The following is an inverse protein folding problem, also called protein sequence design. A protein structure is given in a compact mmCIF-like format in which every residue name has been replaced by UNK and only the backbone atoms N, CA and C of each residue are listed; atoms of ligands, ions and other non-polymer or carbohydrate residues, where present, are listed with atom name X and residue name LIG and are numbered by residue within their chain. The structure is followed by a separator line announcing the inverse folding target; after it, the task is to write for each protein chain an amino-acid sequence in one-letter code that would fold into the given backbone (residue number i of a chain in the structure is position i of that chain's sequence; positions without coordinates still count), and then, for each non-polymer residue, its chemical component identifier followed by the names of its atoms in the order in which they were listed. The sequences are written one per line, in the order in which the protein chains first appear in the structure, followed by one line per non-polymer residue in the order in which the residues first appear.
data_IF_345987525127
#
_entry.id   IF_345987525127
#
_cell.length_a   1.000
_cell.length_b   1.000
_cell.length_c   1.000
_cell.angle_alpha   90.00
_cell.angle_beta   90.00
_cell.angle_gamma   90.00
#
_symmetry.space_group_name_H-M   'P 1'
#
loop_
_entity.id
_entity.type
_entity.pdbx_description
1 polymer ?
#
# COMPACT_ATOMS: atom_id res chain seq x y z
N UNK A 1 7.76 11.40 -11.79
CA UNK A 1 6.77 12.10 -10.66
C UNK A 1 5.51 10.90 -9.92
N UNK A 2 4.84 11.20 -9.26
CA UNK A 2 4.26 10.43 -8.61
C UNK A 2 3.15 9.46 -9.43
N UNK A 3 2.76 10.31 -10.49
CA UNK A 3 1.74 9.44 -12.04
C UNK A 3 2.81 9.19 -12.82
N UNK A 4 3.96 9.12 -12.94
CA UNK A 4 4.57 8.28 -13.20
C UNK A 4 5.09 6.59 -12.75
N UNK A 5 5.01 6.68 -11.22
CA UNK A 5 5.20 5.06 -10.99
C UNK A 5 3.73 4.80 -11.05
N UNK A 6 2.45 5.30 -10.82
CA UNK A 6 1.21 5.10 -11.32
C UNK A 6 1.10 4.69 -12.48
N UNK A 7 1.78 4.75 -13.59
CA UNK A 7 1.58 4.57 -14.66
C UNK A 7 2.81 2.94 -14.63
N UNK A 8 3.97 2.78 -14.07
CA UNK A 8 4.60 2.10 -13.69
C UNK A 8 3.78 0.23 -13.19
N UNK A 9 2.99 1.23 -11.79
CA UNK A 9 2.19 -0.19 -11.52
C UNK A 9 1.23 -0.89 -12.23
N UNK A 10 1.18 -0.12 -13.51
CA UNK A 10 0.02 -0.98 -14.40
C UNK A 10 1.12 -1.52 -15.50
N UNK A 11 2.07 -1.86 -15.61
CA UNK A 11 3.43 -2.19 -16.26
C UNK A 11 2.72 -4.32 -16.93
N UNK A 12 3.34 -4.72 -18.00
CA UNK A 12 3.05 -6.31 -17.69
C UNK A 12 4.45 -7.01 -16.87
N UNK A 13 5.10 -5.81 -16.85
CA UNK A 13 6.46 -6.76 -15.62
C UNK A 13 6.04 -6.55 -14.50
N UNK A 14 5.52 -7.87 -13.56
CA UNK A 14 5.64 -7.71 -12.42
C UNK A 14 6.64 -7.53 -11.24
N UNK A 15 8.31 -7.08 -12.17
CA UNK A 15 9.32 -6.64 -11.33
C UNK A 15 9.09 -4.98 -11.10
N UNK A 16 8.85 -4.75 -12.48
CA UNK A 16 8.66 -3.33 -12.14
C UNK A 16 7.42 -2.93 -11.13
N UNK A 17 6.33 -3.69 -11.43
CA UNK A 17 5.12 -3.63 -10.58
C UNK A 17 5.55 -3.11 -9.11
N UNK A 18 6.33 -4.43 -8.50
CA UNK A 18 6.62 -4.96 -7.15
C UNK A 18 7.36 -3.48 -7.13
N UNK A 19 8.66 -3.38 -7.76
CA UNK A 19 9.55 -1.94 -7.58
C UNK A 19 8.24 -1.12 -7.00
N UNK A 20 7.80 0.06 -8.21
CA UNK A 20 7.25 0.98 -8.29
C UNK A 20 6.09 0.79 -6.99
N UNK A 21 5.55 -0.07 -6.44
CA UNK A 21 4.52 -0.47 -5.25
C UNK A 21 5.47 0.41 -4.12
N UNK A 22 6.00 -0.60 -3.68
CA UNK A 22 7.61 -0.46 -3.00
C UNK A 22 8.06 1.35 -2.80
N UNK A 23 8.41 1.81 -4.14
CA UNK A 23 8.54 2.90 -4.15
C UNK A 23 7.61 3.80 -3.27
N UNK A 24 6.46 3.52 -3.99
CA UNK A 24 5.33 4.57 -3.72
C UNK A 24 5.27 4.36 -1.79
N UNK A 25 5.24 3.14 -1.01
CA UNK A 25 5.21 2.82 -0.02
C UNK A 25 6.25 3.57 0.92
N UNK A 26 7.12 3.82 0.75
CA UNK A 26 8.16 4.40 1.26
C UNK A 26 7.67 6.13 0.83
N UNK A 27 7.80 6.46 -0.08
CA UNK A 27 7.51 7.86 -0.22
C UNK A 27 6.51 8.62 0.18
N UNK A 28 5.14 7.72 0.20
CA UNK A 28 4.20 7.54 1.42
C UNK A 28 4.13 8.00 2.51
N UNK A 29 5.14 7.11 3.35
CA UNK A 29 5.92 6.62 4.72
C UNK A 29 6.20 7.96 5.18
N UNK A 30 6.86 8.67 3.95
CA UNK A 30 7.51 10.02 4.57
C UNK A 30 6.88 11.19 4.93
N UNK A 31 5.90 11.48 4.10
CA UNK A 31 5.42 12.59 4.60
C UNK A 31 3.87 12.88 3.83
N UNK A 32 2.75 13.20 5.20
CA UNK A 32 1.26 12.82 4.86
C UNK A 32 0.93 13.51 4.08
N UNK A 33 1.52 15.21 3.33
CA UNK A 33 0.97 15.56 2.41
C UNK A 33 1.18 14.93 0.72
N UNK A 34 2.07 14.19 1.20
CA UNK A 34 2.66 12.95 -0.10
C UNK A 34 1.46 11.65 -0.15
N UNK A 35 1.12 11.16 1.25
CA UNK A 35 0.04 10.50 1.46
C UNK A 35 -1.13 11.03 0.64
N UNK A 36 -1.87 12.13 1.26
CA UNK A 36 -3.08 12.90 0.47
C UNK A 36 -2.60 12.83 -1.24
N UNK A 37 -1.74 13.30 -1.41
CA UNK A 37 -1.60 13.59 -2.81
C UNK A 37 -1.59 12.15 -3.45
N UNK A 38 -1.14 10.94 -2.96
CA UNK A 38 -1.33 9.63 -3.44
C UNK A 38 -2.58 8.94 -3.84
N UNK A 39 -3.34 9.47 -2.66
CA UNK A 39 -4.80 8.69 -2.35
C UNK A 39 -5.64 9.83 -3.51
N UNK A 40 -5.19 10.77 -3.54
CA UNK A 40 -6.28 11.76 -4.91
C UNK A 40 -5.63 11.27 -6.21
N UNK A 41 -4.47 10.79 -6.41
CA UNK A 41 -4.02 10.43 -7.80
C UNK A 41 -4.38 9.33 -8.12
N UNK A 42 -5.51 8.34 -7.24
CA UNK A 42 -6.38 7.19 -7.61
C UNK A 42 -5.75 6.29 -7.34
N UNK A 43 -4.70 6.17 -6.59
CA UNK A 43 -3.98 4.81 -6.15
C UNK A 43 -4.75 3.71 -5.62
N UNK A 44 -5.75 4.28 -4.51
CA UNK A 44 -6.42 3.18 -3.92
C UNK A 44 -7.08 2.09 -4.69
N UNK A 45 -7.69 2.08 -6.07
CA UNK A 45 -8.52 0.86 -6.20
C UNK A 45 -7.38 0.13 -7.27
N UNK A 46 -6.04 1.09 -7.93
CA UNK A 46 -4.77 0.19 -8.04
C UNK A 46 -4.02 -0.80 -7.13
N UNK A 47 -3.94 -0.63 -5.64
CA UNK A 47 -3.34 -1.06 -4.75
C UNK A 47 -5.01 -2.49 -4.84
N UNK A 48 -6.10 -2.10 -4.55
CA UNK A 48 -7.28 -3.05 -4.29
C UNK A 48 -7.50 -4.31 -5.45
N UNK A 49 -6.90 -3.84 -6.20
CA UNK A 49 -6.62 -4.59 -7.91
C UNK A 49 -5.42 -5.67 -8.03
N UNK A 50 -4.30 -5.08 -7.15
CA UNK A 50 -2.74 -5.74 -6.95
C UNK A 50 -3.35 -6.71 -5.90
N UNK A 51 -4.20 -6.48 -4.87
CA UNK A 51 -4.26 -7.47 -3.60
C UNK A 51 -5.22 -7.90 -4.33
N UNK A 52 -6.07 -8.20 -5.37
CA UNK A 52 -6.40 -9.53 -6.10
C UNK A 52 -5.89 -10.43 -6.75
N UNK A 53 -4.67 -9.95 -7.33
CA UNK A 53 -3.37 -10.64 -7.88
C UNK A 53 -3.34 -11.94 -6.81
N UNK A 54 -2.75 -13.26 -7.73
CA UNK A 54 -2.32 -14.42 -6.75
C UNK A 54 -0.73 -14.20 -5.71
N UNK A 55 -0.47 -13.29 -6.47
CA UNK A 55 1.20 -13.06 -6.65
C UNK A 55 0.95 -12.85 -4.75
N UNK A 56 1.78 -13.20 -3.80
CA UNK A 56 1.78 -12.60 -2.32
C UNK A 56 2.68 -11.11 -2.55
N UNK A 57 3.90 -11.52 -2.94
CA UNK A 57 4.77 -10.17 -2.91
C UNK A 57 4.23 -9.00 -2.95
N UNK A 58 3.59 -9.12 -4.17
CA UNK A 58 2.20 -7.81 -4.36
C UNK A 58 1.46 -7.33 -3.50
N UNK A 59 0.65 -8.47 -3.12
CA UNK A 59 0.00 -8.08 -1.97
C UNK A 59 0.74 -7.27 -0.73
N UNK A 60 2.00 -7.77 -0.28
CA UNK A 60 2.26 -7.49 0.90
C UNK A 60 2.92 -6.14 0.54
N UNK A 61 3.58 -5.89 -0.80
CA UNK A 61 3.76 -4.18 -0.94
C UNK A 61 2.69 -3.59 -1.02
N UNK A 62 1.48 -3.99 -1.25
CA UNK A 62 0.17 -3.36 -1.54
C UNK A 62 -0.59 -2.92 -0.02
N UNK A 63 -0.27 -3.98 0.69
CA UNK A 63 -0.34 -3.67 2.47
C UNK A 63 0.30 -2.69 3.18
N UNK A 64 1.51 -2.97 2.60
CA UNK A 64 2.78 -1.95 3.08
C UNK A 64 2.17 -0.18 2.48
N UNK A 65 2.00 -0.19 1.65
CA UNK A 65 1.63 1.16 1.22
C UNK A 65 0.36 1.52 2.01
N UNK A 66 -0.82 0.66 2.10
CA UNK A 66 -1.34 1.08 2.21
C UNK A 66 -1.79 1.15 4.41
N UNK A 67 -0.44 0.62 5.22
CA UNK A 67 -0.55 0.97 6.38
C UNK A 67 0.17 2.09 6.68
N UNK A 68 1.57 2.21 5.80
CA UNK A 68 2.52 3.80 5.58
C UNK A 68 1.05 5.09 5.35
N UNK A 69 0.18 4.95 4.59
CA UNK A 69 -0.71 6.14 4.25
C UNK A 69 -1.49 5.90 5.61
N UNK A 70 -2.30 4.95 6.40
CA UNK A 70 -3.25 4.67 7.26
C UNK A 70 -2.33 5.79 8.88
N UNK A 71 -1.02 5.24 8.86
CA UNK A 71 -0.40 5.49 10.25
C UNK A 71 -0.28 7.06 9.86
N UNK A 72 -0.35 7.50 9.20
CA UNK A 72 -0.20 9.28 9.06
C UNK A 72 -1.00 10.02 9.58
N UNK A 73 -2.75 9.45 9.33
CA UNK A 73 -3.98 10.53 9.59
C UNK A 73 -5.41 9.71 9.38
N UNK A 74 -5.77 9.50 10.92
CA UNK A 74 -7.18 8.92 10.53
C UNK A 74 -8.31 9.45 9.23
N UNK A 75 -7.97 10.63 8.91
CA UNK A 75 -8.65 11.11 7.96
C UNK A 75 -8.43 9.93 6.41
N UNK A 76 -7.06 9.85 6.15
CA UNK A 76 -6.57 9.07 5.15
C UNK A 76 -6.85 7.08 5.71
N UNK A 77 -6.73 7.41 6.99
CA UNK A 77 -7.52 5.89 7.27
C UNK A 77 -8.74 5.44 6.89
N UNK A 78 -10.09 6.42 7.40
CA UNK A 78 -11.05 6.49 6.70
C UNK A 78 -11.52 6.75 4.98
N UNK A 79 -10.52 7.45 4.46
CA UNK A 79 -10.87 7.19 3.02
C UNK A 79 -10.42 5.70 2.67
N UNK A 80 -8.90 5.20 2.89
CA UNK A 80 -8.56 3.81 2.46
C UNK A 80 -10.43 2.43 3.22
N UNK A 81 -10.90 2.94 4.55
CA UNK A 81 -12.25 2.34 4.88
C UNK A 81 -13.30 2.26 3.70
N UNK A 82 -13.12 3.53 3.18
CA UNK A 82 -14.27 3.79 2.06
C UNK A 82 -14.28 3.32 1.09
N UNK A 83 -12.88 2.88 0.71
CA UNK A 83 -12.94 2.33 -0.97
C UNK A 83 -13.07 0.60 -1.06
N UNK A 84 -13.89 -0.03 0.35
CA UNK A 84 -14.01 -1.47 0.10
C UNK A 84 -12.43 -2.14 0.48
N UNK A 85 -11.78 -1.28 1.12
CA UNK A 85 -10.50 -2.51 1.28
C UNK A 85 -10.53 -3.51 2.40
N UNK A 86 -11.37 -3.10 3.04
CA UNK A 86 -11.89 -3.59 4.83
C UNK A 86 -11.77 -4.87 4.60
N UNK A 87 -12.67 -5.68 3.92
CA UNK A 87 -12.69 -7.39 3.82
C UNK A 87 -11.25 -7.72 3.33
N UNK A 88 -11.13 -7.45 2.20
CA UNK A 88 -9.39 -7.78 1.98
C UNK A 88 -8.41 -7.85 3.03
N UNK A 89 -8.23 -6.44 3.66
CA UNK A 89 -7.09 -5.86 4.83
C UNK A 89 -7.60 -6.58 6.09
N UNK A 90 -8.55 -7.11 6.25
CA UNK A 90 -8.65 -7.77 7.62
C UNK A 90 -8.47 -9.28 7.64
N UNK A 91 -8.67 -10.11 5.73
CA UNK A 91 -8.54 -11.51 5.40
C UNK A 91 -6.89 -11.26 6.01
N UNK A 92 -5.95 -10.48 5.83
CA UNK A 92 -4.58 -10.85 5.82
C UNK A 92 -4.11 -9.83 7.13
N UNK A 93 -4.97 -9.15 7.75
CA UNK A 93 -4.60 -8.81 8.99
C UNK A 93 -4.44 -9.84 9.96
N UNK A 94 -5.60 -10.78 9.90
CA UNK A 94 -5.93 -11.74 10.24
C UNK A 94 -4.15 -12.77 10.32
N UNK A 95 -3.44 -12.72 9.39
CA UNK A 95 -2.38 -13.66 9.29
C UNK A 95 -1.07 -12.56 9.76
N UNK A 96 -1.13 -11.31 9.75
CA UNK A 96 0.08 -10.35 10.12
C UNK A 96 -0.05 -10.00 11.59
N UNK A 97 -0.41 -10.99 12.79
CA UNK A 97 -0.47 -10.73 13.78
C UNK A 97 0.90 -11.24 14.13
N UNK A 98 1.75 -11.57 13.66
CA UNK A 98 2.48 -13.11 14.03
C UNK A 98 4.35 -12.40 13.78
N UNK A 99 4.78 -11.09 13.20
CA UNK A 99 5.32 -10.88 11.92
C UNK A 99 6.00 -9.28 12.82
N UNK A 100 5.50 -8.08 12.40
CA UNK A 100 5.74 -6.65 13.07
C UNK A 100 6.31 -6.54 14.55
N UNK A 101 5.95 -7.66 15.33
CA UNK A 101 6.40 -7.18 16.89
C UNK A 101 7.93 -7.24 16.73
N UNK A 102 8.58 -8.10 15.85
CA UNK A 102 10.35 -8.81 16.27
C UNK A 102 11.19 -8.27 15.89
N UNK A 103 10.93 -7.00 14.57
CA UNK A 103 12.38 -6.43 13.87
C UNK A 103 12.30 -4.93 14.08
N UNK A 104 11.67 -4.62 15.09
CA UNK A 104 12.66 -2.77 15.13
C UNK A 104 12.95 -3.13 16.53
N UNK A 105 13.34 -4.07 17.33
CA UNK A 105 14.74 -4.98 18.68
C UNK A 105 15.31 -5.08 18.21
N UNK A 106 15.89 -4.84 16.79
CA UNK A 106 17.39 -5.67 16.72
C UNK A 106 18.33 -5.23 15.25
N UNK A 107 18.40 -3.37 15.73
CA UNK A 107 18.96 -2.42 14.53
C UNK A 107 19.09 -1.80 15.15
#
# INVERSE_FOLDING_TARGET
GIHAILACMKDLDVTVREVALQTISSIAGQDPSIAQLIIKSGILPQIVQSLKEERQNLKLYALSTLNEIAKHNQRLAKKIVEVQTLPNVICFLSTDYITDVKLQVYC
#
